data_IF_667297694846
#
_entry.id   IF_667297694846
#
_cell.length_a   1.000
_cell.length_b   1.000
_cell.length_c   1.000
_cell.angle_alpha   90.00
_cell.angle_beta   90.00
_cell.angle_gamma   90.00
#
_symmetry.space_group_name_H-M   'P 1'
#
loop_
_entity.id
_entity.type
_entity.pdbx_description
1 polymer ?
#
# COMPACT_ATOMS: atom_id res chain seq x y z
N UNK A 1 45.84 32.93 11.52
CA UNK A 1 44.59 33.38 11.20
C UNK A 1 43.93 32.93 10.59
N UNK A 2 43.74 34.07 9.48
CA UNK A 2 42.65 33.68 8.14
C UNK A 2 42.25 31.71 8.17
N UNK A 3 43.35 30.73 8.00
CA UNK A 3 43.60 29.62 8.01
C UNK A 3 42.65 28.81 9.08
N UNK A 4 42.76 29.03 10.20
CA UNK A 4 41.90 28.73 11.09
C UNK A 4 40.67 28.90 11.19
N UNK A 5 40.40 30.48 10.52
CA UNK A 5 38.48 30.76 10.46
C UNK A 5 38.07 30.33 9.37
N UNK A 6 38.90 29.60 8.57
CA UNK A 6 38.27 29.14 7.16
C UNK A 6 38.01 27.61 7.20
N UNK A 7 38.92 26.65 8.29
CA UNK A 7 38.90 25.47 8.65
C UNK A 7 37.74 25.45 9.51
N UNK A 8 37.14 26.53 10.63
CA UNK A 8 36.11 26.58 11.68
C UNK A 8 35.15 26.53 10.79
N UNK A 9 34.97 27.26 9.73
CA UNK A 9 34.07 27.76 8.77
C UNK A 9 33.01 26.81 7.88
N UNK A 10 34.22 25.74 7.49
CA UNK A 10 34.25 24.91 7.03
C UNK A 10 33.59 23.25 7.86
N UNK A 11 33.89 23.65 9.06
CA UNK A 11 33.25 22.76 10.12
C UNK A 11 32.00 22.60 10.40
N UNK A 12 31.79 23.86 10.86
CA UNK A 12 30.37 24.52 11.03
C UNK A 12 29.28 24.15 9.51
N UNK A 13 29.71 24.51 8.60
CA UNK A 13 29.03 24.17 7.50
C UNK A 13 29.11 22.58 7.05
N UNK A 14 29.59 21.96 7.75
CA UNK A 14 29.57 20.70 7.77
C UNK A 14 28.48 19.64 9.12
N UNK A 15 28.32 20.45 10.41
CA UNK A 15 27.62 20.01 10.60
C UNK A 15 26.77 20.81 10.97
N UNK A 16 25.98 21.76 9.75
CA UNK A 16 24.70 21.96 9.61
C UNK A 16 24.28 20.99 8.66
N UNK A 17 25.43 20.15 7.26
CA UNK A 17 24.62 19.87 6.81
C UNK A 17 23.96 17.91 7.67
N UNK A 18 25.64 17.74 7.65
CA UNK A 18 24.84 16.54 8.84
C UNK A 18 23.29 16.83 9.71
N UNK A 19 23.09 17.71 10.16
CA UNK A 19 21.80 18.31 10.83
C UNK A 19 20.62 18.01 9.93
N UNK A 20 21.06 18.51 8.97
CA UNK A 20 19.78 18.52 7.90
C UNK A 20 19.02 17.78 7.33
N UNK A 21 20.19 16.69 7.23
CA UNK A 21 20.31 14.85 6.30
C UNK A 21 19.66 14.27 7.43
N UNK A 22 20.33 14.45 9.22
CA UNK A 22 19.58 13.73 10.18
C UNK A 22 18.16 14.17 10.74
N UNK A 23 17.49 15.10 9.72
CA UNK A 23 16.21 15.63 9.99
C UNK A 23 15.61 15.62 9.02
N UNK A 24 15.58 15.53 7.63
CA UNK A 24 14.96 14.64 6.69
C UNK A 24 14.87 13.28 6.78
N UNK A 25 15.41 12.47 7.62
CA UNK A 25 15.51 10.89 8.22
C UNK A 25 14.44 10.87 8.82
N UNK A 26 14.48 11.70 9.96
CA UNK A 26 13.34 11.48 10.72
C UNK A 26 12.04 12.19 10.53
N UNK A 27 12.23 13.16 9.29
CA UNK A 27 10.88 13.61 8.79
C UNK A 27 10.32 12.38 8.13
N UNK A 28 10.91 11.36 7.51
CA UNK A 28 10.78 10.66 6.64
C UNK A 28 10.48 9.27 7.45
N UNK A 29 10.77 9.31 8.66
CA UNK A 29 9.83 8.27 9.79
C UNK A 29 8.80 8.87 10.54
N UNK A 30 8.42 10.05 10.69
CA UNK A 30 7.32 10.15 11.06
C UNK A 30 6.40 10.45 10.25
N UNK A 31 6.31 10.77 8.52
CA UNK A 31 5.08 10.70 7.58
C UNK A 31 4.66 9.38 8.23
N UNK A 32 3.40 9.54 8.16
CA UNK A 32 2.28 8.58 8.43
C UNK A 32 2.87 8.22 6.96
N UNK A 33 2.53 6.26 7.19
CA UNK A 33 2.43 6.14 5.75
C UNK A 33 0.72 6.08 5.50
N UNK A 34 0.50 6.47 4.11
CA UNK A 34 -0.48 6.96 2.92
C UNK A 34 -1.58 6.22 3.37
N UNK A 35 -2.38 6.57 3.81
CA UNK A 35 -3.82 5.17 4.34
C UNK A 35 -4.29 4.17 2.76
N UNK A 36 -3.11 3.86 2.30
CA UNK A 36 -3.33 2.83 1.40
C UNK A 36 -3.75 1.21 2.24
N UNK A 37 -4.40 0.59 1.82
CA UNK A 37 -4.68 -0.58 2.33
C UNK A 37 -5.02 -1.34 1.10
N UNK A 38 -3.91 -2.38 1.16
CA UNK A 38 -3.97 -3.03 0.25
C UNK A 38 -5.42 -3.84 0.54
N UNK A 39 -6.05 -4.64 -1.24
CA UNK A 39 -7.21 -5.11 -1.14
C UNK A 39 -6.86 -6.41 -2.19
N UNK A 40 -7.26 -7.76 -1.81
CA UNK A 40 -7.68 -8.40 -3.64
C UNK A 40 -8.69 -8.61 -3.69
N UNK A 41 -8.43 -8.64 -5.18
CA UNK A 41 -9.92 -9.02 -6.43
C UNK A 41 -9.83 -10.61 -6.60
N UNK A 42 -10.70 -11.05 -6.57
CA UNK A 42 -10.69 -12.29 -6.73
C UNK A 42 -11.95 -12.84 -7.56
N UNK A 43 -11.83 -13.86 -9.08
CA UNK A 43 -13.28 -13.87 -9.71
C UNK A 43 -13.08 -15.82 -8.86
N UNK A 44 -14.75 -16.20 -8.49
CA UNK A 44 -14.45 -17.41 -7.98
C UNK A 44 -15.27 -18.30 -9.22
N UNK A 45 -15.23 -19.53 -9.17
CA UNK A 45 -15.30 -20.60 -10.39
C UNK A 45 -16.89 -20.01 -11.31
N UNK A 46 -18.26 -19.65 -9.53
CA UNK A 46 -19.45 -19.51 -10.07
C UNK A 46 -19.33 -17.85 -10.88
N UNK A 47 -18.15 -17.80 -11.21
CA UNK A 47 -17.82 -16.53 -12.08
C UNK A 47 -18.22 -15.13 -11.15
N UNK A 48 -18.69 -15.00 -9.73
CA UNK A 48 -19.27 -13.94 -9.00
C UNK A 48 -17.26 -13.25 -8.59
N UNK A 49 -17.18 -12.07 -7.84
CA UNK A 49 -16.38 -11.42 -7.65
C UNK A 49 -16.87 -11.04 -6.50
N UNK A 50 -15.08 -11.08 -5.71
CA UNK A 50 -14.97 -10.83 -4.55
C UNK A 50 -13.71 -9.92 -4.06
N UNK A 51 -14.26 -9.24 -3.17
CA UNK A 51 -13.07 -8.37 -2.08
C UNK A 51 -12.50 -8.64 -1.28
N UNK A 52 -10.79 -9.27 -0.89
CA UNK A 52 -10.67 -9.43 0.20
C UNK A 52 -9.52 -8.63 0.86
N UNK A 53 -9.30 -8.85 2.10
CA UNK A 53 -8.06 -7.84 2.54
C UNK A 53 -7.03 -8.22 2.86
N UNK A 54 -7.01 -9.48 2.97
CA UNK A 54 -5.58 -10.26 2.57
C UNK A 54 -5.97 -11.31 1.33
N UNK A 55 -4.93 -11.51 0.74
CA UNK A 55 -4.25 -12.41 0.10
C UNK A 55 -5.33 -13.78 -0.15
N UNK A 56 -6.11 -13.72 -0.73
CA UNK A 56 -7.28 -15.31 -0.56
C UNK A 56 -6.64 -16.57 -1.24
N UNK A 57 -7.18 -17.82 -0.21
CA UNK A 57 -6.11 -19.29 -1.20
C UNK A 57 -7.38 -19.77 -1.35
N UNK A 58 -7.03 -19.91 -3.28
CA UNK A 58 -7.77 -20.96 -4.27
C UNK A 58 -8.50 -22.19 -3.45
N UNK A 59 -9.46 -22.79 -3.51
CA UNK A 59 -10.34 -24.34 -2.98
C UNK A 59 -10.79 -24.69 -4.15
N UNK A 60 -11.10 -25.44 -4.09
CA UNK A 60 -12.09 -26.52 -5.12
C UNK A 60 -12.79 -25.02 -6.44
N UNK A 61 -13.52 -24.75 -5.48
CA UNK A 61 -14.49 -24.09 -6.62
C UNK A 61 -14.83 -22.39 -6.47
N UNK A 62 -13.91 -21.95 -5.15
CA UNK A 62 -13.57 -20.58 -4.67
C UNK A 62 -12.42 -20.00 -4.33
N UNK A 63 -12.13 -18.76 -4.05
CA UNK A 63 -11.25 -18.56 -3.05
C UNK A 63 -11.67 -18.01 -1.39
N UNK A 64 -11.03 -18.34 -0.46
CA UNK A 64 -11.48 -18.51 0.57
C UNK A 64 -10.33 -17.56 1.72
N UNK A 65 -10.64 -16.72 2.57
CA UNK A 65 -10.25 -16.07 2.95
C UNK A 65 -8.73 -16.48 4.03
N UNK A 66 -7.95 -16.06 4.22
CA UNK A 66 -6.72 -17.27 4.84
C UNK A 66 -6.40 -16.58 5.88
N UNK A 67 -6.72 -15.25 6.31
CA UNK A 67 -6.98 -14.50 7.86
C UNK A 67 -8.44 -14.84 8.46
N UNK A 68 -7.99 -15.15 9.88
CA UNK A 68 -9.64 -15.29 10.65
C UNK A 68 -9.36 -13.54 10.81
N UNK A 69 -10.83 -13.55 10.77
CA UNK A 69 -11.65 -12.18 10.97
C UNK A 69 -12.07 -11.17 9.88
N UNK A 70 -11.52 -11.39 8.84
CA UNK A 70 -10.71 -10.56 7.73
C UNK A 70 -12.19 -10.80 6.54
N UNK A 71 -12.45 -9.34 6.42
CA UNK A 71 -13.91 -9.29 5.74
C UNK A 71 -13.85 -9.43 4.06
N UNK A 72 -14.50 -10.22 3.66
CA UNK A 72 -14.87 -10.54 2.28
C UNK A 72 -16.07 -9.91 1.70
N UNK A 73 -15.77 -9.30 1.08
CA UNK A 73 -16.93 -8.22 0.14
C UNK A 73 -17.09 -8.68 -1.10
N UNK A 74 -18.60 -8.74 -1.51
CA UNK A 74 -18.97 -9.18 -2.63
C UNK A 74 -19.35 -8.14 -3.55
N UNK A 75 -18.77 -8.02 -4.81
CA UNK A 75 -19.17 -7.35 -6.35
C UNK A 75 -19.72 -6.07 -6.03
N UNK A 76 -20.99 -6.24 -5.14
CA UNK A 76 -22.35 -5.09 -5.42
C UNK A 76 -21.25 -3.98 -4.08
N UNK A 77 -20.94 -3.97 -3.45
CA UNK A 77 -20.10 -3.54 -2.76
C UNK A 77 -18.70 -2.88 -3.37
N UNK A 78 -18.40 -2.67 -3.95
CA UNK A 78 -16.84 -2.85 -4.94
C UNK A 78 -17.29 -0.99 -4.82
N UNK A 79 -18.21 -0.09 -5.51
CA UNK A 79 -18.37 0.71 -5.28
C UNK A 79 -18.09 1.69 -4.32
N UNK A 80 -18.41 1.21 -2.77
CA UNK A 80 -18.69 2.06 -1.93
C UNK A 80 -17.02 2.09 -1.73
N UNK A 81 -15.81 1.19 -2.12
CA UNK A 81 -14.59 0.97 -1.79
C UNK A 81 -13.96 1.91 -3.42
N UNK A 82 -14.95 2.65 -3.94
CA UNK A 82 -14.28 3.71 -5.46
C UNK A 82 -13.47 2.27 -6.00
N UNK A 83 -13.95 1.36 -5.97
CA UNK A 83 -13.56 0.41 -7.32
C UNK A 83 -14.73 -0.01 -8.46
N UNK A 84 -14.34 -0.05 -9.45
CA UNK A 84 -15.38 -0.69 -10.84
C UNK A 84 -15.08 -1.72 -11.12
N UNK A 85 -16.23 -2.55 -11.10
CA UNK A 85 -16.83 -3.78 -11.46
C UNK A 85 -16.22 -4.10 -12.63
N UNK A 86 -16.29 -3.40 -13.70
CA UNK A 86 -15.70 -3.54 -15.40
C UNK A 86 -14.36 -3.46 -15.48
N UNK A 87 -13.69 -2.67 -14.57
CA UNK A 87 -11.89 -2.89 -14.41
C UNK A 87 -11.62 -4.55 -14.35
N UNK A 88 -12.62 -5.41 -14.10
CA UNK A 88 -12.30 -7.08 -13.54
C UNK A 88 -12.88 -7.79 -14.72
N UNK A 89 -13.82 -7.50 -15.62
CA UNK A 89 -14.69 -8.20 -16.39
C UNK A 89 -13.77 -9.03 -16.79
N UNK A 90 -12.34 -8.38 -17.37
CA UNK A 90 -11.28 -10.07 -18.06
C UNK A 90 -10.79 -10.78 -17.45
N UNK A 91 -10.84 -10.80 -15.84
CA UNK A 91 -10.08 -11.64 -14.74
C UNK A 91 -11.32 -12.77 -14.10
N UNK A 92 -10.85 -13.63 -14.76
CA UNK A 92 -11.14 -15.38 -14.56
C UNK A 92 -11.13 -16.11 -13.64
N UNK A 93 -11.58 -16.93 -13.32
CA UNK A 93 -11.05 -18.05 -12.23
C UNK A 93 -10.11 -18.56 -12.28
N UNK A 94 -9.40 -18.75 -13.48
CA UNK A 94 -7.99 -19.55 -13.25
C UNK A 94 -6.66 -18.42 -13.22
N UNK A 95 -7.33 -17.58 -12.64
CA UNK A 95 -6.01 -16.21 -12.78
C UNK A 95 -6.20 -15.85 -11.12
N UNK A 96 -5.02 -15.35 -11.11
CA UNK A 96 -4.45 -15.06 -9.63
C UNK A 96 -5.45 -13.77 -9.25
N UNK A 97 -5.56 -14.09 -7.66
CA UNK A 97 -6.22 -12.77 -7.42
C UNK A 97 -5.24 -11.69 -7.71
N UNK A 98 -5.95 -10.48 -8.12
CA UNK A 98 -5.44 -8.70 -8.14
C UNK A 98 -4.99 -8.15 -7.01
N UNK A 99 -3.74 -7.69 -6.78
CA UNK A 99 -3.89 -6.21 -5.78
C UNK A 99 -4.06 -5.19 -6.42
N UNK A 100 -5.31 -4.81 -5.17
CA UNK A 100 -5.17 -3.43 -5.25
C UNK A 100 -5.67 -2.48 -4.48
N UNK A 101 -4.55 -1.54 -4.49
CA UNK A 101 -4.54 -0.49 -3.78
C UNK A 101 -5.72 0.48 -3.50
N UNK A 102 -5.92 0.71 -2.77
CA UNK A 102 -7.03 2.02 -2.07
C UNK A 102 -6.69 3.04 -0.88
N UNK A 103 -6.81 4.34 -1.39
CA UNK A 103 -6.48 4.97 -0.36
C UNK A 103 -7.47 6.01 -0.40
N UNK A 104 -7.66 5.50 1.42
CA UNK A 104 -8.52 5.56 1.85
C UNK A 104 -8.78 6.93 2.76
N UNK A 105 -7.36 7.70 2.71
CA UNK A 105 -6.97 9.30 3.15
C UNK A 105 -7.71 10.18 2.57
N UNK A 106 -7.74 11.24 3.32
CA UNK A 106 -7.49 12.42 3.59
C UNK A 106 -8.29 12.58 4.53
#
# INVERSE_FOLDING_TARGET
MKLLLICLAFLILLFIILFIIQSIKIIKLFEKPKNNVHFYVARDMDNSLWLFLCKPKRSEQMFLSTSYGKIIKSEKYFSNYGLDVNDYANLKWQDEPVEVFLNLGD
#
